data_IF_660364274948
#
_entry.id   IF_660364274948
#
_cell.length_a   1.000
_cell.length_b   1.000
_cell.length_c   1.000
_cell.angle_alpha   90.00
_cell.angle_beta   90.00
_cell.angle_gamma   90.00
#
_symmetry.space_group_name_H-M   'P 1'
#
loop_
_entity.id
_entity.type
_entity.pdbx_description
1 polymer ?
#
# COMPACT_ATOMS: atom_id res chain seq x y z
N UNK A 1 0.86 -6.38 -8.36
CA UNK A 1 -0.19 -7.20 -8.50
C UNK A 1 -0.39 -7.99 -7.08
N UNK A 2 -1.66 -8.39 -6.40
CA UNK A 2 -2.12 -9.30 -5.29
C UNK A 2 -2.48 -10.22 -6.19
N UNK A 3 -2.16 -11.22 -5.59
CA UNK A 3 -2.79 -13.13 -5.43
C UNK A 3 -3.16 -13.48 -4.14
N UNK A 4 -4.76 -13.37 -3.98
CA UNK A 4 -4.98 -14.13 -2.71
C UNK A 4 -6.13 -15.10 -2.50
N UNK A 5 -5.54 -16.73 -2.30
CA UNK A 5 -6.68 -17.64 -2.27
C UNK A 5 -7.29 -18.09 -4.40
N UNK A 6 -6.00 -17.92 -4.91
CA UNK A 6 -6.18 -17.97 -5.92
C UNK A 6 -6.88 -17.14 -7.24
N UNK A 7 -7.38 -15.88 -6.41
CA UNK A 7 -8.04 -14.65 -7.09
C UNK A 7 -6.94 -13.64 -7.19
N UNK A 8 -6.67 -13.13 -8.58
CA UNK A 8 -5.76 -11.77 -8.52
C UNK A 8 -6.14 -10.56 -8.96
N UNK A 9 -5.61 -9.27 -8.86
CA UNK A 9 -5.73 -8.66 -9.02
C UNK A 9 -4.72 -7.14 -9.13
N UNK A 10 -4.76 -6.44 -10.15
CA UNK A 10 -3.98 -5.17 -10.09
C UNK A 10 -4.67 -3.80 -8.98
N UNK A 11 -3.48 -2.91 -8.86
CA UNK A 11 -3.79 -1.56 -8.23
C UNK A 11 -3.70 -0.84 -9.62
N UNK A 12 -5.06 0.46 -9.39
CA UNK A 12 -5.76 1.22 -10.69
C UNK A 12 -4.93 2.76 -10.02
N UNK A 13 -5.00 2.81 -8.50
CA UNK A 13 -4.09 4.13 -8.44
C UNK A 13 -3.14 3.80 -7.15
N UNK A 14 -2.36 4.35 -6.66
CA UNK A 14 -2.17 4.50 -5.26
C UNK A 14 -1.64 6.06 -4.93
N UNK A 15 -1.77 6.41 -3.35
CA UNK A 15 -1.42 8.07 -2.86
C UNK A 15 -0.19 7.47 -1.44
N UNK A 16 0.40 8.09 -1.38
CA UNK A 16 1.13 8.60 -0.72
C UNK A 16 0.66 10.51 0.51
N UNK A 17 1.21 9.89 1.95
CA UNK A 17 1.80 11.21 2.84
C UNK A 17 2.78 10.77 3.08
N UNK A 18 3.47 11.78 4.16
CA UNK A 18 4.80 11.80 4.39
C UNK A 18 4.34 12.11 6.20
N UNK A 19 4.75 11.19 7.35
CA UNK A 19 4.45 11.00 8.42
C UNK A 19 5.72 11.81 9.75
N UNK A 20 5.19 12.69 10.51
CA UNK A 20 6.06 13.20 11.24
C UNK A 20 7.69 12.71 11.79
N UNK A 21 7.54 11.27 11.40
CA UNK A 21 9.21 10.97 11.57
C UNK A 21 9.77 10.84 9.95
N UNK A 22 9.26 11.52 8.90
CA UNK A 22 10.00 11.35 7.95
C UNK A 22 9.29 9.82 7.25
N UNK A 23 8.77 8.65 7.49
CA UNK A 23 7.81 7.61 7.10
C UNK A 23 7.58 8.12 5.97
N UNK A 24 6.93 7.30 4.95
CA UNK A 24 5.93 7.25 3.91
C UNK A 24 4.81 6.47 4.46
N UNK A 25 3.72 6.96 3.95
CA UNK A 25 1.95 6.22 4.53
C UNK A 25 1.90 6.08 2.99
N UNK A 26 1.53 4.69 2.52
CA UNK A 26 0.72 4.85 1.43
C UNK A 26 -0.38 3.45 1.13
N UNK A 27 -1.71 4.48 0.53
CA UNK A 27 -2.86 3.74 0.15
C UNK A 27 -3.13 3.88 -1.64
N UNK A 28 -2.81 2.12 -1.36
CA UNK A 28 -2.88 1.94 -3.30
C UNK A 28 -4.68 0.89 -3.58
N UNK A 29 -5.18 1.22 -4.22
CA UNK A 29 -6.57 1.40 -4.40
C UNK A 29 -6.84 0.13 -5.80
N UNK A 30 -7.85 -0.75 -5.34
CA UNK A 30 -8.39 -1.45 -6.10
C UNK A 30 -9.89 -1.38 -6.72
N UNK A 31 -10.08 -1.15 -8.19
CA UNK A 31 -11.32 -1.16 -9.03
C UNK A 31 -11.65 0.30 -9.04
N UNK A 32 -11.22 0.59 -7.91
CA UNK A 32 -12.51 2.34 -7.86
C UNK A 32 -11.62 3.43 -6.96
N UNK A 33 -10.36 3.42 -7.75
CA UNK A 33 -9.62 4.77 -7.05
C UNK A 33 -10.73 5.80 -7.41
N UNK A 34 -10.09 7.15 -6.31
CA UNK A 34 -10.43 8.29 -6.83
C UNK A 34 -10.05 9.19 -7.43
N UNK A 35 -10.42 9.82 -8.51
CA UNK A 35 -9.96 10.64 -9.06
C UNK A 35 -9.04 11.83 -8.60
N UNK A 36 -7.67 11.88 -8.11
CA UNK A 36 -7.14 12.72 -7.40
C UNK A 36 -6.99 12.60 -6.17
N UNK A 37 -6.05 13.66 -4.92
CA UNK A 37 -5.83 13.37 -3.89
C UNK A 37 -7.33 13.06 -3.24
N UNK A 38 -7.65 11.80 -2.44
CA UNK A 38 -8.85 11.73 -1.55
C UNK A 38 -9.09 12.78 -0.88
N UNK A 39 -10.98 13.10 -0.57
CA UNK A 39 -10.95 14.28 0.45
C UNK A 39 -10.67 13.76 1.72
N UNK A 40 -10.79 12.25 2.09
CA UNK A 40 -11.04 11.35 2.97
C UNK A 40 -10.55 10.06 2.35
N UNK A 41 -10.00 8.98 3.34
CA UNK A 41 -10.16 7.88 2.90
C UNK A 41 -10.91 7.54 2.46
N UNK A 42 -11.47 7.32 1.75
CA UNK A 42 -12.66 6.83 1.06
C UNK A 42 -12.69 5.68 0.63
N UNK A 43 -13.62 4.41 1.31
CA UNK A 43 -14.09 2.99 0.81
C UNK A 43 -14.48 2.99 0.04
N UNK A 44 -12.58 2.77 -1.15
CA UNK A 44 -12.57 1.62 -1.83
C UNK A 44 -12.99 0.31 -1.56
N UNK A 45 -13.34 -0.78 -2.44
CA UNK A 45 -14.10 -2.00 -2.08
C UNK A 45 -12.83 -2.60 -0.95
N UNK A 46 -11.52 -2.75 -1.87
CA UNK A 46 -10.95 -2.87 -1.47
C UNK A 46 -9.48 -2.17 -1.38
N UNK A 47 -8.14 -1.96 -0.26
CA UNK A 47 -7.13 -0.97 -0.33
C UNK A 47 -6.16 -1.55 0.28
N UNK A 48 -4.68 -1.45 -0.08
CA UNK A 48 -3.66 -2.24 0.41
C UNK A 48 -3.05 -0.44 0.94
N UNK A 49 -2.88 -0.92 2.56
CA UNK A 49 -2.30 -0.01 3.34
C UNK A 49 -0.96 -0.42 3.53
N UNK A 50 0.53 0.10 3.13
CA UNK A 50 1.66 0.11 3.20
C UNK A 50 2.34 1.59 4.27
N UNK A 51 2.60 0.75 5.51
CA UNK A 51 2.94 2.14 6.68
C UNK A 51 4.62 2.10 7.02
N UNK A 52 5.04 2.91 7.53
CA UNK A 52 6.51 2.62 8.17
C UNK A 52 7.55 2.83 6.91
N UNK A 53 7.37 2.85 5.31
CA UNK A 53 7.89 2.82 4.35
C UNK A 53 8.92 3.81 4.52
N UNK A 54 10.39 3.30 4.93
CA UNK A 54 11.50 4.02 4.66
C UNK A 54 11.80 4.63 2.88
N UNK A 55 12.23 6.19 3.16
CA UNK A 55 11.92 7.14 2.30
C UNK A 55 13.35 6.70 1.64
N UNK A 56 14.57 6.29 2.32
CA UNK A 56 16.17 6.07 2.40
C UNK A 56 16.35 5.25 1.80
N UNK A 57 15.58 4.20 1.47
CA UNK A 57 15.94 2.81 0.92
C UNK A 57 14.77 1.93 1.22
N UNK A 58 15.38 0.42 1.00
CA UNK A 58 14.50 -0.54 1.63
C UNK A 58 14.19 -1.07 3.25
N UNK A 59 13.11 -1.23 3.09
CA UNK A 59 12.43 -1.50 4.32
C UNK A 59 11.64 -2.53 4.61
N UNK A 60 11.75 -3.67 5.88
CA UNK A 60 11.71 -4.91 5.75
C UNK A 60 10.38 -5.19 7.10
N UNK A 61 9.49 -6.27 7.06
CA UNK A 61 8.43 -6.41 8.41
C UNK A 61 9.35 -6.04 9.37
N UNK A 62 11.17 -6.79 9.95
CA UNK A 62 11.42 -6.54 11.49
C UNK A 62 11.68 -5.16 11.49
N UNK A 63 12.19 -4.42 10.12
CA UNK A 63 12.67 -2.80 10.53
C UNK A 63 11.20 -1.57 10.88
N UNK A 64 10.27 -2.69 10.55
CA UNK A 64 8.94 -2.08 11.15
C UNK A 64 8.01 -1.73 9.71
N UNK A 65 8.34 -2.33 8.84
CA UNK A 65 7.34 -2.23 7.93
C UNK A 65 6.14 -2.92 7.59
N UNK A 66 4.42 -2.50 7.76
CA UNK A 66 3.52 -3.10 7.47
C UNK A 66 2.71 -2.80 6.55
N UNK A 67 2.44 -4.19 5.64
CA UNK A 67 1.15 -3.68 5.07
C UNK A 67 -0.13 -4.58 5.25
N UNK A 68 -1.13 -3.92 4.94
CA UNK A 68 -2.54 -4.58 5.18
C UNK A 68 -3.52 -4.37 4.23
N UNK A 69 -4.28 -5.72 3.61
CA UNK A 69 -5.07 -5.36 2.55
C UNK A 69 -6.43 -5.52 3.64
N UNK A 70 -7.29 -4.52 3.24
CA UNK A 70 -8.50 -4.28 3.67
C UNK A 70 -9.15 -4.81 2.27
N UNK A 71 -10.48 -5.40 2.25
CA UNK A 71 -11.32 -6.18 1.78
C UNK A 71 -12.48 -5.94 1.89
N UNK A 72 -13.62 -4.43 2.07
CA UNK A 72 -14.78 -4.99 2.70
C UNK A 72 -16.00 -4.94 1.55
N UNK A 73 -15.48 -5.16 0.66
CA UNK A 73 -16.61 -6.10 0.27
C UNK A 73 -16.31 -7.61 0.03
N UNK A 74 -15.12 -8.50 1.00
CA UNK A 74 -15.45 -9.85 1.03
C UNK A 74 -14.64 -11.04 -0.12
N UNK A 75 -14.59 -10.22 -1.34
CA UNK A 75 -14.51 -10.71 -2.71
C UNK A 75 -12.89 -11.26 -2.63
N UNK A 76 -12.14 -10.82 -1.76
CA UNK A 76 -11.09 -12.01 -1.76
C UNK A 76 -10.56 -12.60 -0.81
N UNK A 77 -10.91 -12.28 0.54
CA UNK A 77 -11.15 -12.76 1.88
C UNK A 77 -12.28 -12.87 2.70
N UNK A 78 -12.71 -13.63 3.59
CA UNK A 78 -13.42 -14.00 4.29
C UNK A 78 -13.38 -12.97 5.70
N UNK A 79 -12.43 -12.61 5.81
CA UNK A 79 -11.99 -11.13 7.04
C UNK A 79 -11.89 -10.08 5.91
N UNK A 80 -12.47 -8.67 6.56
CA UNK A 80 -12.45 -7.91 6.41
C UNK A 80 -11.08 -6.97 5.86
N UNK A 81 -10.18 -7.30 6.82
CA UNK A 81 -8.59 -7.19 7.25
C UNK A 81 -7.61 -8.17 7.07
N UNK A 82 -6.95 -8.45 6.69
CA UNK A 82 -5.43 -8.75 6.60
C UNK A 82 -4.27 -8.28 6.86
N UNK A 83 -3.63 -8.70 7.30
CA UNK A 83 -1.90 -8.46 7.59
C UNK A 83 -0.91 -9.22 6.80
N UNK A 84 -0.16 -8.76 6.22
CA UNK A 84 0.95 -9.10 6.01
C UNK A 84 2.00 -9.76 6.85
N UNK A 85 2.63 -11.06 6.96
CA UNK A 85 3.28 -11.62 7.44
C UNK A 85 4.84 -11.03 7.71
N UNK A 86 5.05 -11.28 6.39
CA UNK A 86 6.66 -10.46 5.70
C UNK A 86 6.42 -10.03 5.13
N UNK A 87 6.90 -8.99 4.73
CA UNK A 87 7.04 -7.31 4.04
C UNK A 87 8.30 -7.61 3.74
N UNK A 88 8.50 -6.79 2.44
CA UNK A 88 10.05 -6.16 2.08
C UNK A 88 9.53 -5.12 0.94
N UNK A 89 10.39 -3.97 0.76
CA UNK A 89 10.70 -2.78 0.07
C UNK A 89 11.95 -2.85 -0.57
N UNK A 90 12.05 -2.43 -1.48
CA UNK A 90 12.97 -2.16 -2.48
C UNK A 90 13.26 -0.79 -3.41
N UNK A 91 14.01 -0.35 -4.22
CA UNK A 91 14.36 0.51 -4.70
C UNK A 91 13.27 1.64 -4.50
N UNK A 92 13.28 2.55 -3.45
CA UNK A 92 12.36 3.83 -3.01
C UNK A 92 13.06 4.57 -3.61
N UNK A 93 12.45 5.80 -5.02
CA UNK A 93 12.68 6.97 -5.54
C UNK A 93 11.36 7.78 -4.98
N UNK A 94 12.09 8.76 -4.09
CA UNK A 94 11.01 9.79 -3.38
C UNK A 94 11.43 11.00 -3.88
N UNK A 95 10.18 11.42 -4.76
CA UNK A 95 10.13 12.85 -5.67
C UNK A 95 9.28 13.73 -4.37
N UNK A 96 9.89 14.26 -3.53
CA UNK A 96 9.59 15.22 -2.39
C UNK A 96 8.12 15.90 -2.40
N UNK A 97 7.30 15.35 -2.45
CA UNK A 97 5.43 15.94 -2.73
C UNK A 97 5.37 15.95 -3.72
N UNK A 98 5.90 14.81 -4.33
CA UNK A 98 5.26 14.99 -5.16
C UNK A 98 4.56 13.13 -6.00
N UNK A 99 5.94 12.50 -5.84
CA UNK A 99 5.70 10.75 -5.82
C UNK A 99 6.87 10.12 -5.23
N UNK A 100 6.01 8.88 -4.70
CA UNK A 100 6.86 7.89 -4.67
C UNK A 100 7.01 6.93 -5.52
N UNK A 101 8.18 6.04 -5.57
CA UNK A 101 8.45 5.05 -6.38
C UNK A 101 8.88 3.75 -5.72
N UNK A 102 8.49 2.75 -5.70
CA UNK A 102 9.25 1.26 -4.84
C UNK A 102 8.44 0.18 -5.47
N UNK A 103 9.46 -0.76 -5.25
CA UNK A 103 9.39 -2.52 -5.64
C UNK A 103 8.63 -2.86 -3.85
N UNK A 104 7.51 -3.63 -3.87
CA UNK A 104 7.15 -4.16 -2.78
C UNK A 104 6.85 -5.96 -3.09
N UNK A 105 7.42 -6.28 -1.98
CA UNK A 105 7.16 -7.87 -1.70
C UNK A 105 6.69 -8.30 -0.49
N UNK A 106 5.56 -8.87 -0.46
CA UNK A 106 4.79 -9.00 1.05
C UNK A 106 3.72 -10.50 0.47
N UNK A 107 3.80 -10.97 1.86
CA UNK A 107 3.41 -12.50 1.48
C UNK A 107 2.32 -12.70 2.92
N UNK A 108 1.03 -13.90 3.11
CA UNK A 108 0.65 -14.01 4.14
C UNK A 108 0.42 -15.58 3.80
N UNK A 109 -0.63 -16.41 4.77
CA UNK A 109 -0.86 -17.67 4.41
C UNK A 109 -2.06 -17.55 3.14
N UNK A 110 -1.90 -17.96 1.87
CA UNK A 110 -2.44 -18.38 0.88
C UNK A 110 -2.78 -16.75 0.31
N UNK A 111 -1.45 -15.99 0.74
CA UNK A 111 -1.50 -14.54 -0.19
C UNK A 111 -0.19 -13.96 -0.60
N UNK A 112 -0.17 -13.28 -2.13
CA UNK A 112 1.35 -12.63 -2.04
C UNK A 112 0.94 -11.43 -3.05
N UNK A 113 1.86 -10.05 -2.42
CA UNK A 113 1.83 -9.07 -3.20
C UNK A 113 3.16 -8.79 -3.55
N UNK A 114 3.18 -8.50 -5.13
CA UNK A 114 4.53 -8.66 -5.61
C UNK A 114 4.40 -6.94 -6.40
N UNK A 115 5.12 -6.00 -6.65
CA UNK A 115 5.23 -5.20 -7.94
C UNK A 115 6.01 -4.00 -7.54
N UNK A 116 6.02 -3.39 -8.61
CA UNK A 116 6.39 -1.92 -8.62
C UNK A 116 4.83 -1.48 -8.20
N UNK A 117 5.13 -0.13 -7.37
CA UNK A 117 4.02 1.11 -6.81
C UNK A 117 4.57 2.02 -7.04
N UNK A 118 4.09 3.26 -7.13
CA UNK A 118 3.63 4.29 -7.98
C UNK A 118 2.96 5.39 -7.29
N UNK A 119 3.07 5.92 -6.26
CA UNK A 119 2.18 6.51 -5.60
C UNK A 119 1.96 8.12 -5.92
N UNK A 120 0.80 8.86 -5.81
CA UNK A 120 1.14 10.59 -5.99
C UNK A 120 1.04 11.14 -5.12
N UNK A 121 1.85 12.55 -4.27
CA UNK A 121 1.50 12.78 -3.04
C UNK A 121 -0.30 12.99 -2.81
N UNK A 122 -0.54 12.86 -1.54
CA UNK A 122 -1.94 13.63 -1.04
C UNK A 122 -1.49 14.16 0.39
N UNK A 123 -2.06 15.29 0.57
CA UNK A 123 -1.47 16.28 1.86
C UNK A 123 -2.30 15.75 2.68
N UNK A 124 -3.58 15.33 2.67
CA UNK A 124 -5.01 14.59 3.38
C UNK A 124 -4.26 13.61 4.28
N UNK A 125 -3.31 12.82 3.63
CA UNK A 125 -2.82 11.51 4.76
C UNK A 125 -1.03 11.98 5.02
N UNK A 126 -0.64 13.06 4.96
CA UNK A 126 0.38 13.73 5.78
C UNK A 126 -0.15 13.56 6.96
N UNK A 127 0.85 13.38 7.92
CA UNK A 127 0.83 13.08 9.54
C UNK A 127 1.50 13.55 10.52
#
# INVERSE_FOLDING_TARGET
>A
MLTLNGNSGGFDRAYHGVEADGRIYVEAYFGQAPEGCPVQSTTSSRTLIISNLNPDGGSSYDAGLRVTLFDFDGTLTNEPLVRFTETASSSVDVRPRDEVSFTLNASLDGGVVSGQFTAIHCPILDG
#
